data_IF_962195326243
#
_entry.id   IF_962195326243
#
_cell.length_a   1.000
_cell.length_b   1.000
_cell.length_c   1.000
_cell.angle_alpha   90.00
_cell.angle_beta   90.00
_cell.angle_gamma   90.00
#
_symmetry.space_group_name_H-M   'P 1'
#
loop_
_entity.id
_entity.type
_entity.pdbx_description
1 polymer ?
#
# COMPACT_ATOMS: atom_id res chain seq x y z
N UNK A 1 -20.81 -62.49 -15.48
CA UNK A 1 -19.41 -61.28 -14.59
C UNK A 1 -19.85 -59.77 -14.88
N UNK A 2 -20.39 -59.87 -15.86
CA UNK A 2 -20.52 -58.01 -16.44
C UNK A 2 -21.32 -57.63 -15.81
N UNK A 3 -22.13 -57.81 -15.63
CA UNK A 3 -23.94 -57.20 -14.91
C UNK A 3 -23.41 -57.17 -13.35
N UNK A 4 -22.21 -57.78 -12.89
CA UNK A 4 -21.44 -57.36 -11.68
C UNK A 4 -20.70 -55.86 -11.27
N UNK A 5 -20.05 -55.82 -12.96
CA UNK A 5 -18.68 -54.95 -13.06
C UNK A 5 -19.56 -53.67 -13.73
N UNK A 6 -20.93 -53.61 -14.18
CA UNK A 6 -21.41 -52.51 -14.38
C UNK A 6 -22.32 -51.51 -13.27
N UNK A 7 -22.96 -52.80 -12.06
CA UNK A 7 -23.57 -52.35 -11.23
C UNK A 7 -22.65 -51.55 -10.03
N UNK A 8 -20.95 -52.08 -10.30
CA UNK A 8 -19.92 -51.54 -9.29
C UNK A 8 -19.51 -49.99 -10.00
N UNK A 9 -19.49 -49.62 -11.15
CA UNK A 9 -19.70 -48.86 -11.97
C UNK A 9 -20.62 -47.72 -11.80
N UNK A 10 -21.95 -47.92 -11.64
CA UNK A 10 -23.19 -47.36 -11.32
C UNK A 10 -23.27 -46.93 -9.52
N UNK A 11 -22.85 -48.00 -9.11
CA UNK A 11 -22.35 -47.70 -7.40
C UNK A 11 -21.13 -46.67 -6.99
N UNK A 12 -20.16 -46.57 -8.11
CA UNK A 12 -19.22 -46.18 -7.64
C UNK A 12 -19.13 -44.69 -8.15
N UNK A 13 -20.36 -44.16 -9.12
CA UNK A 13 -20.53 -42.97 -9.84
C UNK A 13 -21.50 -42.35 -9.12
N UNK A 14 -22.11 -43.12 -8.33
CA UNK A 14 -23.18 -42.74 -7.26
C UNK A 14 -22.56 -41.77 -6.14
N UNK A 15 -21.73 -42.91 -5.49
CA UNK A 15 -21.03 -42.42 -4.38
C UNK A 15 -19.83 -41.78 -4.58
N UNK A 16 -19.70 -41.11 -5.74
CA UNK A 16 -18.47 -39.98 -5.89
C UNK A 16 -19.61 -38.99 -6.05
N UNK A 17 -20.85 -38.76 -6.62
CA UNK A 17 -21.98 -37.74 -6.94
C UNK A 17 -22.77 -37.38 -5.45
N UNK A 18 -22.69 -38.22 -4.59
CA UNK A 18 -22.82 -38.25 -2.70
C UNK A 18 -21.71 -37.37 -2.60
N UNK A 19 -20.71 -37.38 -2.43
CA UNK A 19 -19.65 -37.20 -2.27
C UNK A 19 -19.74 -35.58 -2.33
N UNK A 20 -19.50 -35.09 -3.31
CA UNK A 20 -19.47 -33.73 -4.21
C UNK A 20 -21.01 -33.32 -3.76
N UNK A 21 -21.94 -33.85 -3.42
CA UNK A 21 -23.08 -32.96 -2.71
C UNK A 21 -22.74 -33.30 -1.36
N UNK A 22 -22.52 -33.68 -0.53
CA UNK A 22 -22.44 -33.41 0.50
C UNK A 22 -20.83 -32.44 0.94
N UNK A 23 -20.25 -32.54 -0.36
CA UNK A 23 -19.34 -31.21 -0.19
C UNK A 23 -19.93 -29.63 -0.83
N UNK A 24 -20.71 -29.86 -1.45
CA UNK A 24 -21.11 -28.67 -1.53
C UNK A 24 -22.41 -28.53 -0.70
N UNK A 25 -23.30 -29.24 0.15
CA UNK A 25 -23.94 -28.93 1.38
C UNK A 25 -23.21 -28.55 2.52
N UNK A 26 -21.72 -28.77 2.72
CA UNK A 26 -21.06 -28.70 4.27
C UNK A 26 -20.49 -27.06 3.44
N UNK A 27 -20.03 -26.76 2.23
CA UNK A 27 -20.15 -25.54 1.79
C UNK A 27 -20.97 -24.41 2.13
N UNK A 28 -22.06 -24.73 1.42
CA UNK A 28 -23.06 -23.91 1.75
C UNK A 28 -23.68 -24.11 3.22
N UNK A 29 -23.63 -24.83 4.02
CA UNK A 29 -23.60 -24.97 5.16
C UNK A 29 -22.25 -24.12 6.37
N UNK A 30 -21.30 -24.04 5.95
CA UNK A 30 -20.14 -22.94 5.93
C UNK A 30 -20.59 -21.90 5.64
N UNK A 31 -21.16 -21.25 4.54
CA UNK A 31 -21.45 -20.34 3.84
C UNK A 31 -22.24 -19.56 4.84
N UNK A 32 -23.81 -20.31 4.87
CA UNK A 32 -24.80 -20.02 5.93
C UNK A 32 -24.56 -19.41 7.72
N UNK A 33 -23.41 -20.16 8.07
CA UNK A 33 -22.68 -19.86 8.91
C UNK A 33 -21.82 -18.42 9.19
N UNK A 34 -20.93 -18.35 7.71
CA UNK A 34 -20.33 -17.22 8.22
C UNK A 34 -21.30 -16.33 7.84
N UNK A 35 -22.34 -16.63 6.56
CA UNK A 35 -22.96 -15.56 6.25
C UNK A 35 -23.98 -14.92 7.51
N UNK A 36 -24.50 -15.99 8.81
CA UNK A 36 -25.22 -15.69 9.80
C UNK A 36 -23.92 -14.86 11.05
N UNK A 37 -22.93 -15.10 11.23
CA UNK A 37 -21.89 -14.85 12.01
C UNK A 37 -21.46 -13.12 11.19
N UNK A 38 -21.18 -13.07 10.43
CA UNK A 38 -20.66 -11.83 9.34
C UNK A 38 -22.29 -10.95 9.42
N UNK A 39 -23.39 -11.17 10.03
CA UNK A 39 -24.19 -10.06 9.65
C UNK A 39 -23.78 -8.79 10.69
N UNK A 40 -22.39 -8.49 10.42
CA UNK A 40 -21.74 -7.27 11.09
C UNK A 40 -22.26 -5.83 10.08
N UNK A 41 -22.56 -4.67 10.91
CA UNK A 41 -23.15 -3.50 10.79
C UNK A 41 -21.61 -2.81 9.86
N UNK A 42 -21.72 -2.07 8.69
CA UNK A 42 -20.56 -1.31 8.29
C UNK A 42 -19.66 -1.09 8.85
N UNK A 43 -19.80 -0.49 10.11
CA UNK A 43 -18.51 -0.32 10.66
C UNK A 43 -18.02 -1.13 12.18
N UNK A 44 -18.02 -2.73 11.63
CA UNK A 44 -17.64 -3.65 12.38
C UNK A 44 -16.64 -4.50 11.41
N UNK A 45 -17.01 -4.33 9.85
CA UNK A 45 -16.30 -4.84 8.88
C UNK A 45 -14.44 -4.52 8.97
N UNK A 46 -14.42 -3.12 9.45
CA UNK A 46 -12.83 -2.99 9.17
C UNK A 46 -12.36 -3.48 10.36
N UNK A 47 -12.25 -3.34 11.99
CA UNK A 47 -12.14 -3.98 12.98
C UNK A 47 -12.06 -5.52 12.67
N UNK A 48 -13.00 -6.10 11.82
CA UNK A 48 -12.97 -7.57 11.79
C UNK A 48 -11.80 -7.58 10.66
N UNK A 49 -11.72 -7.52 9.79
CA UNK A 49 -10.90 -7.42 8.89
C UNK A 49 -8.95 -7.02 9.46
N UNK A 50 -8.91 -6.18 10.54
CA UNK A 50 -8.25 -6.13 10.96
C UNK A 50 -7.60 -7.20 12.44
N UNK A 51 -8.34 -7.78 12.73
CA UNK A 51 -8.41 -8.80 13.34
C UNK A 51 -7.39 -10.37 12.94
N UNK A 52 -7.91 -10.50 11.60
CA UNK A 52 -8.51 -11.37 10.70
C UNK A 52 -6.41 -11.41 10.50
N UNK A 53 -6.56 -9.94 9.82
CA UNK A 53 -5.23 -9.62 9.24
C UNK A 53 -4.20 -9.95 10.43
N UNK A 54 -4.15 -9.79 11.82
CA UNK A 54 -3.62 -9.87 12.38
C UNK A 54 -2.97 -11.32 12.88
N UNK A 55 -3.92 -12.04 12.99
CA UNK A 55 -4.24 -13.83 13.15
C UNK A 55 -3.68 -14.59 12.02
N UNK A 56 -3.65 -13.96 10.69
CA UNK A 56 -3.10 -14.55 9.77
C UNK A 56 -1.14 -14.60 9.62
N UNK A 57 -0.76 -15.90 9.72
CA UNK A 57 0.86 -15.96 9.29
C UNK A 57 1.43 -15.41 8.46
N UNK A 58 2.76 -14.90 8.59
CA UNK A 58 3.55 -14.21 7.72
C UNK A 58 3.66 -15.79 6.74
N UNK A 59 3.85 -16.17 5.47
CA UNK A 59 4.39 -16.70 4.58
C UNK A 59 5.94 -16.75 4.50
N UNK A 60 6.75 -17.86 5.53
CA UNK A 60 7.61 -17.98 5.67
C UNK A 60 8.07 -19.38 5.37
N UNK A 61 9.04 -19.24 3.79
CA UNK A 61 9.93 -20.18 3.48
C UNK A 61 10.50 -19.36 2.19
N UNK A 62 10.96 -18.27 2.39
CA UNK A 62 11.72 -17.52 1.39
C UNK A 62 12.15 -16.64 2.14
N UNK A 63 13.55 -16.48 2.52
CA UNK A 63 14.31 -14.94 3.43
C UNK A 63 13.76 -13.88 2.00
N UNK A 64 13.52 -13.03 1.77
CA UNK A 64 13.39 -11.73 1.04
C UNK A 64 14.60 -11.47 1.49
N UNK A 65 15.55 -11.47 0.09
CA UNK A 65 16.69 -10.18 0.01
C UNK A 65 16.10 -9.01 0.10
N UNK A 66 16.11 -8.36 0.81
CA UNK A 66 15.67 -6.68 1.31
C UNK A 66 16.20 -6.21 0.31
N UNK A 67 15.65 -5.65 -1.22
CA UNK A 67 15.14 -4.94 -2.23
C UNK A 67 13.98 -4.67 -2.77
N UNK A 68 13.44 -6.12 -2.54
CA UNK A 68 11.56 -5.34 -3.18
C UNK A 68 10.58 -5.39 -2.01
N UNK A 69 10.10 -3.79 -1.69
CA UNK A 69 9.05 -3.92 -0.97
C UNK A 69 7.56 -4.51 -1.32
N UNK A 70 7.93 -6.22 -1.44
CA UNK A 70 6.78 -6.41 -1.80
C UNK A 70 6.05 -7.15 -0.17
N UNK A 71 4.88 -6.48 0.15
CA UNK A 71 4.31 -7.10 1.31
C UNK A 71 4.00 -8.34 1.47
N UNK A 72 5.13 -9.10 2.19
CA UNK A 72 5.25 -10.78 1.90
C UNK A 72 3.62 -11.00 2.67
N UNK A 73 3.05 -11.46 1.47
CA UNK A 73 1.56 -12.24 1.26
C UNK A 73 1.22 -13.34 2.63
N UNK A 74 0.57 -12.66 3.24
CA UNK A 74 -0.09 -13.43 4.53
C UNK A 74 -1.04 -14.94 4.32
N UNK A 75 -0.34 -16.01 4.77
CA UNK A 75 -1.23 -17.18 4.44
C UNK A 75 -2.50 -17.14 5.13
N UNK A 76 -3.52 -17.36 4.85
CA UNK A 76 -4.98 -17.84 5.49
C UNK A 76 -4.52 -18.93 5.43
N UNK A 77 -6.03 -19.48 6.25
CA UNK A 77 -6.64 -20.55 6.31
C UNK A 77 -7.77 -20.65 5.68
N UNK A 78 -8.00 -21.73 4.94
CA UNK A 78 -9.22 -21.53 3.84
C UNK A 78 -10.15 -21.17 4.58
N UNK A 79 -11.05 -21.15 5.51
CA UNK A 79 -11.54 -20.87 6.27
C UNK A 79 -11.54 -18.87 6.23
N UNK A 80 -10.36 -18.33 7.09
CA UNK A 80 -10.05 -17.05 6.95
C UNK A 80 -10.18 -16.52 5.74
N UNK A 81 -9.76 -17.27 4.95
CA UNK A 81 -9.73 -16.54 3.16
C UNK A 81 -11.61 -16.67 2.96
N UNK A 82 -12.39 -17.33 2.76
CA UNK A 82 -13.51 -17.29 2.52
C UNK A 82 -14.51 -16.16 3.60
N UNK A 83 -13.93 -16.03 4.76
CA UNK A 83 -14.50 -15.08 5.55
C UNK A 83 -13.57 -13.50 5.40
N UNK A 84 -12.96 -12.93 4.76
CA UNK A 84 -12.14 -11.97 4.67
C UNK A 84 -12.74 -11.81 3.08
N UNK A 85 -13.00 -12.72 2.11
CA UNK A 85 -13.58 -12.50 0.67
C UNK A 85 -14.93 -11.89 0.84
N UNK A 86 -15.87 -12.97 1.94
CA UNK A 86 -16.86 -11.71 2.41
C UNK A 86 -17.25 -10.36 2.90
N UNK A 87 -16.27 -10.33 3.76
CA UNK A 87 -16.30 -9.22 4.40
C UNK A 87 -16.00 -7.97 3.49
N UNK A 88 -14.98 -7.92 2.65
CA UNK A 88 -14.48 -7.28 1.53
C UNK A 88 -15.07 -7.08 0.46
N UNK A 89 -16.45 -8.34 0.40
CA UNK A 89 -17.47 -7.83 -0.84
C UNK A 89 -18.84 -7.03 -0.14
N UNK A 90 -18.65 -7.24 1.22
CA UNK A 90 -19.55 -6.21 1.90
C UNK A 90 -19.56 -4.80 2.33
N UNK A 91 -17.82 -4.52 2.26
CA UNK A 91 -17.15 -3.58 2.59
C UNK A 91 -17.38 -2.76 0.26
N UNK A 92 -17.32 -3.12 0.00
CA UNK A 92 -17.52 -3.16 -1.44
C UNK A 92 -18.92 -1.88 -1.31
N UNK A 93 -19.79 -3.02 -1.30
CA UNK A 93 -21.12 -3.07 -0.97
C UNK A 93 -22.08 -1.69 0.12
N UNK A 94 -21.40 -1.50 1.22
CA UNK A 94 -21.55 -0.53 1.86
C UNK A 94 -20.62 0.81 1.28
N UNK A 95 -19.71 0.73 0.46
CA UNK A 95 -18.51 2.09 0.12
C UNK A 95 -19.68 2.45 -0.49
N UNK A 96 -20.12 1.99 -1.76
CA UNK A 96 -20.90 2.34 -3.02
C UNK A 96 -22.18 2.93 -2.51
N UNK A 97 -22.90 1.58 -1.38
CA UNK A 97 -24.07 2.39 -0.35
C UNK A 97 -23.31 3.91 0.48
N UNK A 98 -22.18 3.97 -0.13
CA UNK A 98 -21.94 5.37 1.00
C UNK A 98 -22.53 5.43 2.58
N UNK A 99 -22.68 3.91 3.23
CA UNK A 99 -23.00 3.65 4.28
C UNK A 99 -21.50 3.12 4.96
N UNK A 100 -20.28 3.59 5.05
CA UNK A 100 -18.83 3.35 5.22
C UNK A 100 -17.95 4.54 5.30
N UNK A 101 -16.99 4.95 6.46
CA UNK A 101 -16.42 5.90 5.96
C UNK A 101 -15.12 5.77 5.47
N UNK A 102 -14.75 6.69 4.71
CA UNK A 102 -13.79 6.86 3.18
C UNK A 102 -12.01 6.28 4.26
N UNK A 103 -11.76 6.13 4.86
CA UNK A 103 -10.67 5.91 6.06
C UNK A 103 -11.08 4.83 6.18
N UNK A 104 -12.20 3.70 6.65
CA UNK A 104 -12.45 2.49 7.07
C UNK A 104 -11.86 1.67 5.20
N UNK A 105 -12.87 2.45 4.59
CA UNK A 105 -12.82 1.73 2.84
C UNK A 105 -11.39 1.84 2.83
N UNK A 106 -10.22 2.93 2.94
CA UNK A 106 -9.28 3.23 2.51
C UNK A 106 -8.32 1.84 3.12
N UNK A 107 -8.65 1.67 4.63
CA UNK A 107 -7.66 0.84 5.50
C UNK A 107 -8.41 -0.59 5.04
N UNK A 108 -9.49 -0.80 4.95
CA UNK A 108 -9.44 -1.99 4.03
C UNK A 108 -9.35 -2.54 3.32
N UNK A 109 -8.81 -1.35 1.93
CA UNK A 109 -8.22 -1.91 0.78
C UNK A 109 -6.32 -2.12 1.13
N UNK A 110 -5.96 -1.99 1.67
CA UNK A 110 -4.45 -1.98 2.50
C UNK A 110 -4.45 -3.19 2.87
N UNK A 111 -5.61 -3.76 3.60
CA UNK A 111 -5.41 -5.08 4.69
C UNK A 111 -5.77 -5.89 3.57
N UNK A 112 -6.75 -5.78 2.33
CA UNK A 112 -6.96 -6.78 1.26
C UNK A 112 -5.65 -6.64 0.33
N UNK A 113 -4.94 -5.96 0.03
CA UNK A 113 -3.95 -6.00 -0.43
C UNK A 113 -2.74 -6.49 0.11
N UNK A 114 -2.30 -6.62 1.35
CA UNK A 114 -1.72 -7.33 2.63
C UNK A 114 -1.98 -8.85 2.47
N UNK A 115 -3.62 -9.29 2.67
CA UNK A 115 -3.98 -10.95 2.33
C UNK A 115 -3.63 -11.32 0.87
N UNK A 116 -3.90 -10.49 0.04
CA UNK A 116 -3.53 -11.04 -1.78
C UNK A 116 -4.78 -10.62 -2.79
N UNK A 117 -5.75 -10.12 -2.05
CA UNK A 117 -6.88 -9.92 -2.73
C UNK A 117 -6.85 -8.26 -3.10
N UNK A 118 -6.29 -8.77 -4.44
CA UNK A 118 -5.60 -7.16 -5.11
C UNK A 118 -6.80 -6.51 -5.77
N UNK A 119 -7.55 -7.13 -6.61
CA UNK A 119 -8.69 -6.74 -7.22
C UNK A 119 -9.51 -5.85 -6.35
N UNK A 120 -10.15 -6.50 -5.10
CA UNK A 120 -10.83 -6.10 -4.01
C UNK A 120 -9.92 -4.87 -3.64
N UNK A 121 -8.94 -4.91 -3.27
CA UNK A 121 -8.12 -4.13 -3.21
C UNK A 121 -7.99 -2.36 -3.70
N UNK A 122 -7.79 -2.62 -5.47
CA UNK A 122 -7.92 -2.04 -6.07
C UNK A 122 -9.75 -1.26 -6.44
N UNK A 123 -10.78 -1.90 -6.19
CA UNK A 123 -11.70 -1.19 -6.16
C UNK A 123 -11.86 -0.60 -4.40
N UNK A 124 -11.73 -1.11 -3.83
CA UNK A 124 -12.11 -0.01 -2.31
C UNK A 124 -10.93 0.93 -2.73
N UNK A 125 -9.49 0.81 -3.12
CA UNK A 125 -9.12 2.23 -3.27
C UNK A 125 -9.67 2.91 -4.04
N UNK A 126 -10.28 3.05 -5.28
CA UNK A 126 -11.04 3.42 -6.19
C UNK A 126 -12.07 4.54 -5.68
N UNK A 127 -13.47 3.09 -4.50
CA UNK A 127 -14.17 3.83 -3.39
C UNK A 127 -13.51 4.72 -3.20
N UNK A 128 -12.78 4.93 -1.83
CA UNK A 128 -11.89 5.39 -0.66
C UNK A 128 -11.57 6.78 -1.67
N UNK A 129 -11.14 6.78 -2.68
CA UNK A 129 -10.88 8.05 -3.51
C UNK A 129 -12.59 8.79 -3.67
N UNK A 130 -13.27 8.22 -4.12
CA UNK A 130 -14.73 8.70 -4.80
C UNK A 130 -14.69 9.19 -3.94
N UNK A 131 -15.10 9.08 -2.61
CA UNK A 131 -15.88 9.64 -1.19
C UNK A 131 -15.02 10.27 -0.53
N UNK A 132 -13.46 10.52 -1.08
CA UNK A 132 -12.37 11.44 0.10
C UNK A 132 -11.25 11.63 -1.21
N UNK A 133 -11.38 12.54 -2.02
CA UNK A 133 -10.53 12.84 -3.12
C UNK A 133 -9.01 13.77 -2.50
N UNK A 134 -8.85 13.46 -1.38
CA UNK A 134 -7.41 13.78 -1.05
C UNK A 134 -6.16 13.14 -1.94
N UNK A 135 -5.02 14.10 -2.28
CA UNK A 135 -3.80 13.69 -2.61
C UNK A 135 -3.41 11.98 -1.93
N UNK A 136 -3.23 11.72 -0.51
CA UNK A 136 -3.01 10.12 -0.56
C UNK A 136 -4.08 9.22 -0.91
N UNK A 137 -4.86 9.20 -0.78
CA UNK A 137 -6.41 8.51 -1.65
C UNK A 137 -5.87 8.86 -2.96
N UNK A 138 -5.61 9.79 -3.48
CA UNK A 138 -5.27 9.48 -5.31
C UNK A 138 -4.10 8.76 -5.53
N UNK A 139 -2.86 9.14 -5.07
CA UNK A 139 -1.67 8.24 -5.01
C UNK A 139 -1.70 6.53 -5.01
N UNK A 140 -2.51 6.23 -3.53
CA UNK A 140 -2.60 5.06 -3.27
C UNK A 140 -3.66 4.28 -4.36
N UNK A 141 -4.86 5.48 -5.22
CA UNK A 141 -5.53 3.79 -6.02
C UNK A 141 -4.46 4.53 -7.12
N UNK A 142 -3.71 5.27 -7.98
CA UNK A 142 -2.45 4.91 -8.75
C UNK A 142 -1.70 4.19 -8.49
N UNK A 143 -1.29 3.78 -7.66
CA UNK A 143 -0.36 2.63 -7.27
C UNK A 143 -0.79 1.35 -7.15
N UNK A 144 -2.35 1.01 -7.10
CA UNK A 144 -3.19 -0.32 -7.57
C UNK A 144 -3.24 -0.37 -9.04
N UNK A 145 -3.58 0.82 -9.91
CA UNK A 145 -3.55 0.95 -11.35
C UNK A 145 -2.10 0.74 -12.04
N UNK A 146 -1.01 1.35 -11.22
CA UNK A 146 0.15 0.81 -11.95
C UNK A 146 0.52 -0.60 -11.82
N UNK A 147 0.10 -1.13 -10.50
CA UNK A 147 0.56 -2.72 -9.82
C UNK A 147 -0.05 -3.63 -10.71
N UNK A 148 -1.30 -3.17 -11.58
CA UNK A 148 -2.31 -4.45 -11.61
C UNK A 148 -2.61 -3.81 -13.00
N UNK A 149 -2.34 -2.47 -13.62
CA UNK A 149 -2.76 -2.27 -14.84
C UNK A 149 -4.53 -2.28 -15.02
N UNK A 150 -5.12 -2.01 -13.89
CA UNK A 150 -6.67 -2.37 -14.24
C UNK A 150 -7.19 -1.00 -13.05
N UNK A 151 -7.99 -0.51 -13.73
CA UNK A 151 -8.81 0.90 -13.03
C UNK A 151 -10.59 1.04 -13.36
N UNK A 152 -10.60 0.90 -11.93
CA UNK A 152 -11.86 1.40 -11.49
C UNK A 152 -12.58 2.22 -11.60
N UNK A 153 -13.53 2.81 -12.25
CA UNK A 153 -14.25 4.11 -11.96
C UNK A 153 -15.86 3.50 -11.20
N UNK A 154 -16.37 4.71 -10.79
CA UNK A 154 -17.82 4.75 -10.37
C UNK A 154 -18.41 5.30 -11.22
N UNK A 155 -19.42 4.84 -11.87
CA UNK A 155 -20.53 5.40 -12.92
C UNK A 155 -21.69 4.51 -12.56
N UNK A 156 -22.89 5.70 -12.26
CA UNK A 156 -24.37 5.34 -11.99
C UNK A 156 -24.18 4.78 -10.82
N UNK A 157 -23.80 5.26 -9.73
CA UNK A 157 -23.48 3.94 -8.65
C UNK A 157 -23.24 2.45 -8.74
N UNK A 158 -22.22 2.41 -10.03
CA UNK A 158 -21.83 1.11 -9.97
C UNK A 158 -20.36 0.69 -10.35
N UNK A 159 -19.48 0.59 -9.54
CA UNK A 159 -18.20 -0.17 -10.18
C UNK A 159 -17.84 -0.64 -11.01
N UNK A 160 -17.58 0.13 -12.44
CA UNK A 160 -16.91 -0.47 -13.72
C UNK A 160 -15.66 0.01 -14.44
N UNK A 161 -15.25 -1.66 -14.34
CA UNK A 161 -13.78 -1.72 -14.94
C UNK A 161 -13.72 -0.93 -16.46
N UNK A 162 -12.35 -0.42 -16.47
CA UNK A 162 -12.16 0.79 -17.57
C UNK A 162 -11.52 -0.58 -18.55
N UNK A 163 -12.24 -0.24 -19.77
CA UNK A 163 -11.67 -0.72 -21.16
C UNK A 163 -10.25 -0.96 -21.65
N UNK A 164 -9.63 0.05 -21.07
CA UNK A 164 -8.36 0.58 -21.58
C UNK A 164 -7.33 -0.52 -21.73
N UNK A 165 -6.22 -0.41 -21.86
CA UNK A 165 -5.36 -1.38 -22.06
C UNK A 165 -3.89 -1.35 -20.73
N UNK A 166 -3.71 -2.84 -20.33
CA UNK A 166 -3.04 -2.21 -18.74
C UNK A 166 -1.59 -1.44 -19.32
N UNK A 167 -0.69 -1.46 -20.20
CA UNK A 167 -0.23 -0.44 -21.02
C UNK A 167 -0.97 0.86 -20.43
N UNK A 168 -1.80 1.37 -20.84
CA UNK A 168 -2.58 2.76 -21.10
C UNK A 168 -2.56 2.90 -19.47
N UNK A 169 -3.11 2.46 -18.72
CA UNK A 169 -3.40 2.47 -17.45
C UNK A 169 -2.20 2.75 -16.47
N UNK A 170 -1.23 1.86 -16.60
CA UNK A 170 0.01 2.26 -15.69
C UNK A 170 0.79 3.27 -16.43
N UNK A 171 1.51 3.72 -17.64
CA UNK A 171 1.36 4.99 -17.79
C UNK A 171 0.66 5.99 -17.72
N UNK A 172 -0.49 6.29 -17.48
CA UNK A 172 -1.15 6.89 -17.37
C UNK A 172 -1.45 7.36 -15.56
N UNK A 173 -1.31 6.38 -15.09
CA UNK A 173 -1.47 6.84 -13.56
C UNK A 173 -0.16 6.80 -13.24
N UNK A 174 1.22 6.63 -14.14
CA UNK A 174 2.24 7.15 -13.60
C UNK A 174 2.40 8.57 -13.57
N UNK A 175 2.05 9.61 -14.81
CA UNK A 175 1.96 10.76 -14.93
C UNK A 175 0.94 11.41 -13.82
N UNK A 176 -0.04 10.36 -13.56
CA UNK A 176 -0.67 11.55 -12.42
C UNK A 176 -0.38 11.37 -11.41
N UNK A 177 0.48 10.72 -10.74
CA UNK A 177 1.15 10.35 -9.63
C UNK A 177 2.18 11.19 -9.76
N UNK A 178 3.28 11.92 -10.58
CA UNK A 178 4.41 12.56 -10.60
C UNK A 178 3.23 14.30 -10.56
N UNK A 179 2.01 14.33 -10.67
CA UNK A 179 1.55 15.18 -10.81
C UNK A 179 0.62 15.67 -9.47
N UNK A 180 0.77 15.00 -9.16
CA UNK A 180 0.49 14.54 -7.31
C UNK A 180 1.36 14.73 -6.74
N UNK A 181 2.64 14.32 -6.96
CA UNK A 181 4.11 14.64 -6.19
C UNK A 181 4.00 16.10 -6.19
N UNK A 182 4.33 17.00 -7.19
CA UNK A 182 4.52 18.21 -7.68
C UNK A 182 3.27 19.25 -7.02
N UNK A 183 1.63 18.84 -6.68
CA UNK A 183 1.23 19.85 -6.08
C UNK A 183 0.54 19.04 -4.51
N UNK A 184 1.01 17.76 -4.56
CA UNK A 184 0.58 17.67 -2.62
C UNK A 184 1.50 18.69 -1.98
N UNK A 185 0.13 18.99 -0.63
CA UNK A 185 -0.03 19.81 0.81
C UNK A 185 1.35 19.22 1.43
N UNK A 186 2.20 19.73 2.29
CA UNK A 186 3.28 19.56 3.32
C UNK A 186 2.90 18.22 3.86
N UNK A 187 1.65 18.10 4.42
CA UNK A 187 0.77 17.66 5.36
C UNK A 187 0.86 15.89 4.99
N UNK A 188 0.83 15.93 3.78
CA UNK A 188 0.76 14.98 3.00
C UNK A 188 2.03 13.64 2.22
N UNK A 189 3.23 14.36 2.47
CA UNK A 189 4.42 13.88 1.81
C UNK A 189 5.21 12.61 2.06
N UNK A 190 4.94 12.34 3.29
CA UNK A 190 5.22 11.33 3.52
C UNK A 190 4.52 10.14 3.42
N UNK A 191 3.04 10.24 2.97
CA UNK A 191 2.46 9.12 1.59
C UNK A 191 2.62 9.26 0.55
N UNK A 192 2.55 10.15 0.23
CA UNK A 192 2.24 10.65 -1.63
C UNK A 192 3.75 10.22 -2.45
N UNK A 193 4.83 10.88 -1.05
CA UNK A 193 6.23 10.24 -1.82
C UNK A 193 6.48 8.67 -1.46
N UNK A 194 6.14 8.40 -0.65
CA UNK A 194 6.79 6.80 -0.51
C UNK A 194 5.62 6.04 -1.46
N UNK A 195 4.68 6.65 -1.62
CA UNK A 195 3.47 5.57 -2.68
C UNK A 195 4.26 5.67 -3.72
N UNK A 196 4.87 6.94 -4.21
CA UNK A 196 5.31 7.34 -6.03
C UNK A 196 6.59 6.44 -5.63
N UNK A 197 7.94 6.28 -4.95
CA UNK A 197 8.95 5.76 -4.53
C UNK A 197 8.64 4.79 -5.03
N UNK A 198 7.72 3.69 -4.24
CA UNK A 198 7.25 2.70 -4.33
C UNK A 198 7.10 2.03 -5.72
N UNK A 199 6.51 3.09 -6.51
CA UNK A 199 5.88 3.03 -7.90
C UNK A 199 7.10 2.89 -8.99
N UNK A 200 8.01 4.00 -8.82
CA UNK A 200 9.11 4.19 -8.84
C UNK A 200 10.08 2.73 -8.77
N UNK A 201 10.57 2.45 -7.69
CA UNK A 201 11.39 1.47 -7.57
C UNK A 201 10.97 0.20 -9.06
N UNK A 202 9.82 0.20 -8.43
CA UNK A 202 9.19 -1.38 -9.36
C UNK A 202 9.11 -1.29 -10.99
N UNK A 203 9.26 0.01 -11.17
CA UNK A 203 9.75 0.45 -12.63
C UNK A 203 10.96 1.41 -12.65
N UNK A 204 12.16 0.58 -12.18
CA UNK A 204 13.30 1.07 -12.30
C UNK A 204 13.78 1.18 -13.54
N UNK A 205 13.93 -0.05 -14.39
CA UNK A 205 14.15 -0.59 -15.66
C UNK A 205 13.25 0.69 -16.47
N UNK A 206 12.17 1.58 -16.52
CA UNK A 206 11.16 2.55 -17.30
C UNK A 206 11.98 3.81 -16.95
N UNK A 207 12.75 3.83 -16.40
CA UNK A 207 13.39 5.42 -15.86
C UNK A 207 12.61 5.80 -14.98
N UNK A 208 12.01 5.61 -14.12
CA UNK A 208 10.52 6.23 -13.19
C UNK A 208 11.49 6.79 -12.12
N UNK A 209 12.85 6.17 -11.62
CA UNK A 209 13.25 6.60 -10.37
C UNK A 209 13.68 8.14 -10.56
N UNK A 210 14.63 8.69 -11.89
CA UNK A 210 14.95 9.49 -12.21
C UNK A 210 14.00 10.64 -13.20
N UNK A 211 12.70 10.50 -13.48
CA UNK A 211 11.89 11.18 -13.07
C UNK A 211 10.86 11.45 -12.04
N UNK A 212 11.02 10.49 -10.70
CA UNK A 212 10.34 11.30 -9.64
C UNK A 212 11.58 11.75 -9.34
N UNK A 213 12.77 11.79 -9.13
CA UNK A 213 13.96 12.68 -8.63
C UNK A 213 13.56 14.34 -9.47
N UNK A 214 13.29 13.97 -10.53
CA UNK A 214 13.48 15.30 -11.56
C UNK A 214 12.08 15.91 -10.83
N UNK A 215 11.39 15.46 -11.01
CA UNK A 215 9.81 15.85 -10.39
C UNK A 215 10.02 16.36 -8.81
N UNK A 216 10.59 16.07 -7.80
CA UNK A 216 10.87 16.41 -6.53
C UNK A 216 11.89 17.74 -6.56
N UNK A 217 12.75 17.24 -7.40
CA UNK A 217 13.47 18.52 -7.43
C UNK A 217 13.09 19.78 -7.57
N UNK A 218 12.04 20.01 -8.44
CA UNK A 218 11.52 20.85 -9.08
C UNK A 218 10.56 21.26 -8.12
N UNK A 219 9.91 20.64 -7.32
CA UNK A 219 9.16 20.97 -5.92
C UNK A 219 10.46 21.66 -4.98
N UNK A 220 11.57 21.17 -4.88
CA UNK A 220 12.25 21.54 -3.89
C UNK A 220 12.86 23.08 -4.23
N UNK A 221 12.99 23.44 -5.57
CA UNK A 221 13.24 24.25 -6.18
C UNK A 221 12.72 25.28 -6.71
N UNK A 222 11.66 25.45 -7.18
CA UNK A 222 10.33 26.06 -7.91
C UNK A 222 9.54 26.01 -7.05
N UNK A 223 9.13 25.62 -6.06
CA UNK A 223 7.81 25.44 -4.83
C UNK A 223 8.26 25.34 -3.62
N UNK A 224 9.64 26.12 -2.71
CA UNK A 224 10.19 26.16 -1.53
C UNK A 224 8.72 26.51 -1.04
N UNK A 225 7.85 26.94 -0.87
CA UNK A 225 6.59 26.67 -0.44
C UNK A 225 5.91 25.69 0.48
N UNK A 226 6.16 24.66 -0.37
CA UNK A 226 5.25 23.32 -0.24
C UNK A 226 6.55 22.23 0.13
N UNK A 227 7.69 22.63 0.03
CA UNK A 227 8.91 21.95 0.24
C UNK A 227 9.03 21.76 1.82
N UNK A 228 9.07 20.49 2.03
CA UNK A 228 9.44 20.43 3.41
C UNK A 228 10.69 19.16 3.86
N UNK A 229 11.04 19.00 5.14
CA UNK A 229 11.90 18.77 5.67
C UNK A 229 12.05 17.24 4.37
N UNK A 230 10.84 16.44 4.86
CA UNK A 230 10.70 15.01 3.89
C UNK A 230 10.80 14.90 2.77
N UNK A 231 10.61 16.04 2.14
CA UNK A 231 10.81 16.10 0.37
C UNK A 231 12.23 16.45 0.45
N UNK A 232 13.63 16.61 0.90
CA UNK A 232 14.96 16.60 1.14
C UNK A 232 15.38 15.19 1.29
N UNK A 233 14.89 14.91 2.53
CA UNK A 233 14.85 13.44 2.83
C UNK A 233 14.90 12.14 2.11
N UNK A 234 13.13 12.50 1.21
CA UNK A 234 13.21 11.36 0.03
C UNK A 234 14.38 11.67 -1.29
N UNK A 235 14.05 12.75 -1.15
CA UNK A 235 15.54 13.25 -2.28
C UNK A 235 16.70 12.59 -2.18
N UNK A 236 17.29 12.31 -1.09
CA UNK A 236 18.41 12.18 -0.58
C UNK A 236 18.31 10.75 -0.66
N UNK A 237 17.26 9.62 -0.41
CA UNK A 237 17.05 8.36 -0.22
C UNK A 237 17.32 7.71 -1.99
N UNK A 238 16.56 8.58 -2.85
CA UNK A 238 16.36 8.38 -4.27
C UNK A 238 17.52 8.50 -4.75
N UNK A 239 18.47 9.79 -5.05
CA UNK A 239 19.28 10.01 -5.78
C UNK A 239 20.68 8.87 -4.55
N UNK A 240 20.52 8.25 -3.37
CA UNK A 240 21.44 7.51 -2.91
C UNK A 240 21.37 5.96 -4.00
N UNK A 241 20.10 5.67 -4.03
CA UNK A 241 19.54 4.38 -4.56
C UNK A 241 19.69 4.15 -5.79
N UNK A 242 19.14 5.30 -7.05
CA UNK A 242 19.83 5.46 -8.30
C UNK A 242 21.29 5.46 -8.44
N UNK A 243 22.52 5.94 -7.42
CA UNK A 243 23.31 5.55 -7.54
C UNK A 243 24.35 6.05 -8.64
N UNK A 244 24.21 7.31 -9.63
CA UNK A 244 24.49 8.03 -10.68
C UNK A 244 25.93 8.71 -10.34
N UNK A 245 26.54 8.82 -11.50
CA UNK A 245 27.70 9.70 -10.82
C UNK A 245 27.25 11.12 -10.00
N UNK A 246 28.51 11.15 -9.05
CA UNK A 246 27.87 12.12 -8.14
C UNK A 246 26.96 12.51 -7.20
N UNK A 247 26.67 11.01 -6.72
CA UNK A 247 25.25 10.32 -5.99
C UNK A 247 25.94 10.64 -4.75
N UNK A 248 26.66 10.59 -4.45
CA UNK A 248 27.40 11.03 -2.89
C UNK A 248 27.27 12.52 -2.53
N UNK A 249 27.81 13.55 -3.55
CA UNK A 249 27.52 15.08 -3.36
C UNK A 249 26.37 15.09 -3.09
N UNK A 250 25.13 14.65 -3.98
CA UNK A 250 23.81 15.13 -4.33
C UNK A 250 23.20 14.45 -2.79
N UNK A 251 23.80 13.56 -2.31
CA UNK A 251 23.03 12.72 -1.42
C UNK A 251 23.26 13.75 -0.06
N UNK A 252 24.63 13.84 0.19
CA UNK A 252 25.39 15.09 1.17
C UNK A 252 23.73 16.44 1.40
N UNK A 253 24.38 16.98 0.22
CA UNK A 253 23.61 18.03 -0.08
C UNK A 253 21.83 18.21 0.18
N UNK A 254 21.00 17.08 -0.45
CA UNK A 254 19.76 16.74 0.04
C UNK A 254 19.96 16.35 1.46
N UNK A 255 20.21 15.83 2.39
CA UNK A 255 20.62 15.48 3.60
C UNK A 255 20.77 16.68 4.54
N UNK A 256 21.65 17.62 4.18
CA UNK A 256 22.08 18.83 4.89
C UNK A 256 20.52 19.80 4.74
N UNK A 257 19.93 20.16 3.54
CA UNK A 257 18.50 20.39 3.85
C UNK A 257 17.62 20.17 4.65
N UNK A 258 17.48 18.60 4.03
CA UNK A 258 16.35 17.61 5.34
C UNK A 258 16.76 18.32 6.79
N UNK A 259 17.92 17.92 7.30
CA UNK A 259 18.13 18.01 8.57
C UNK A 259 18.36 19.77 8.87
N UNK A 260 18.48 20.79 7.90
CA UNK A 260 17.79 22.37 8.27
C UNK A 260 16.44 22.54 8.40
N UNK A 261 15.76 22.25 7.16
CA UNK A 261 14.58 22.67 7.36
C UNK A 261 13.70 21.66 8.95
N UNK A 262 14.65 20.29 9.42
CA UNK A 262 13.93 19.71 10.56
C UNK A 262 14.51 20.65 11.78
N UNK A 263 15.38 21.06 11.63
CA UNK A 263 15.81 22.33 13.18
C UNK A 263 14.86 23.32 12.64
N UNK A 264 14.50 23.89 11.79
CA UNK A 264 13.25 24.84 11.69
C UNK A 264 11.70 24.30 11.89
N UNK A 265 11.76 23.09 11.75
CA UNK A 265 10.28 22.08 12.23
C UNK A 265 10.10 22.44 13.70
N UNK A 266 8.65 22.04 13.50
CA UNK A 266 7.80 22.14 15.03
C UNK A 266 8.34 20.18 15.39
N UNK A 267 8.56 19.51 16.17
CA UNK A 267 8.74 18.20 16.38
C UNK A 267 7.52 17.66 16.07
N UNK A 268 6.25 18.32 16.42
CA UNK A 268 4.42 18.15 16.32
C UNK A 268 4.00 18.03 14.65
N UNK A 269 5.08 18.24 13.74
CA UNK A 269 4.86 18.28 12.65
C UNK A 269 4.51 16.79 12.33
N UNK A 270 3.57 16.38 11.41
CA UNK A 270 3.10 15.15 11.03
C UNK A 270 4.49 14.80 9.80
N UNK A 271 5.08 16.00 9.35
CA UNK A 271 6.47 14.73 8.56
C UNK A 271 7.69 15.09 9.63
N UNK A 272 7.71 15.22 10.33
CA UNK A 272 8.75 15.25 11.41
C UNK A 272 9.42 14.28 11.64
N UNK A 273 8.74 13.13 12.45
CA UNK A 273 9.34 12.02 12.56
C UNK A 273 9.45 10.67 11.18
N UNK A 274 8.97 11.13 10.68
CA UNK A 274 9.15 10.33 8.74
C UNK A 274 10.32 10.83 8.30
N UNK A 275 10.69 12.09 8.26
CA UNK A 275 11.51 13.01 7.95
C UNK A 275 12.94 12.29 8.95
N UNK A 276 12.98 12.56 10.21
CA UNK A 276 13.87 11.85 11.17
C UNK A 276 14.53 10.50 10.91
N UNK A 277 13.10 9.83 10.47
CA UNK A 277 13.59 8.08 10.71
C UNK A 277 14.23 7.95 8.88
N UNK A 278 13.97 8.33 8.26
CA UNK A 278 14.40 8.10 6.39
C UNK A 278 15.51 8.63 6.34
N UNK A 279 16.38 9.48 6.85
CA UNK A 279 17.45 10.12 7.02
C UNK A 279 18.60 9.48 7.95
N UNK A 280 18.37 8.97 9.34
CA UNK A 280 19.20 8.09 10.03
C UNK A 280 19.05 7.11 8.84
N UNK A 281 18.02 6.19 8.29
CA UNK A 281 17.86 4.78 7.77
C UNK A 281 19.01 4.81 6.84
N UNK A 282 18.78 5.87 5.99
CA UNK A 282 19.69 5.83 4.83
C UNK A 282 21.17 6.29 5.53
N UNK A 283 21.33 6.73 6.52
CA UNK A 283 22.73 7.13 6.82
C UNK A 283 23.53 6.17 7.06
N UNK A 284 22.62 5.31 7.76
CA UNK A 284 23.07 3.92 8.30
C UNK A 284 23.49 3.11 7.63
N UNK A 285 22.66 2.57 6.44
CA UNK A 285 23.04 2.04 5.49
C UNK A 285 24.31 2.85 4.35
N UNK A 286 24.97 3.70 4.87
CA UNK A 286 25.91 4.24 3.74
C UNK A 286 27.11 4.44 5.02
N UNK A 287 26.68 3.78 6.23
CA UNK A 287 28.14 3.89 7.55
C UNK A 287 28.03 5.66 7.83
N UNK A 288 27.31 6.70 7.79
CA UNK A 288 27.30 7.65 8.37
C UNK A 288 26.54 8.37 9.40
N UNK A 289 25.70 6.91 10.00
CA UNK A 289 24.83 7.62 11.03
C UNK A 289 25.11 8.11 11.68
N UNK A 290 26.05 8.08 12.66
CA UNK A 290 26.59 9.48 13.80
C UNK A 290 26.81 10.45 13.51
N UNK A 291 27.34 10.70 11.94
CA UNK A 291 27.86 11.82 11.10
C UNK A 291 26.33 12.71 11.25
N UNK A 292 25.65 12.05 10.63
CA UNK A 292 24.03 12.58 10.56
C UNK A 292 23.35 12.83 12.00
N UNK A 293 22.84 11.90 13.13
CA UNK A 293 22.94 11.86 14.03
C UNK A 293 24.08 13.59 14.85
N UNK A 294 25.40 13.64 14.83
CA UNK A 294 25.97 14.51 15.05
C UNK A 294 25.21 15.99 14.78
N UNK A 295 25.17 16.07 13.12
CA UNK A 295 24.20 16.72 12.46
C UNK A 295 22.87 17.61 12.87
N UNK A 296 22.30 16.61 13.31
CA UNK A 296 20.83 17.07 13.66
C UNK A 296 21.07 17.40 15.03
N UNK A 297 21.97 17.32 15.77
CA UNK A 297 21.90 17.76 17.56
C UNK A 297 22.86 19.46 17.53
N UNK A 298 23.51 19.16 16.57
CA UNK A 298 24.17 20.33 15.87
C UNK A 298 23.12 21.54 15.70
N UNK A 299 22.20 21.08 14.62
CA UNK A 299 21.28 21.84 14.42
C UNK A 299 19.90 22.25 15.57
N UNK A 300 19.89 21.43 16.84
CA UNK A 300 18.99 21.92 17.77
C UNK A 300 18.36 20.90 18.03
N UNK A 301 18.20 19.70 16.99
CA UNK A 301 17.11 18.79 17.09
C UNK A 301 17.42 18.34 18.66
N UNK A 302 17.05 17.82 19.26
CA UNK A 302 17.19 17.18 21.02
C UNK A 302 17.07 15.56 20.45
N UNK A 303 18.24 14.99 21.02
CA UNK A 303 18.57 13.68 21.10
C UNK A 303 16.56 12.88 21.22
N UNK A 304 16.55 13.28 22.62
CA UNK A 304 15.20 12.84 23.10
C UNK A 304 13.97 12.75 21.66
N UNK A 305 13.94 13.88 20.70
CA UNK A 305 13.39 13.45 19.95
C UNK A 305 13.47 13.08 18.86
N UNK A 306 14.81 13.06 18.32
CA UNK A 306 14.97 12.04 17.37
C UNK A 306 14.56 10.49 18.25
N UNK A 307 15.05 10.04 18.92
CA UNK A 307 14.61 8.87 19.37
C UNK A 307 13.42 8.40 19.66
N UNK A 308 12.63 9.33 20.03
CA UNK A 308 10.82 9.51 19.88
C UNK A 308 10.54 9.80 18.53
N UNK A 309 10.77 9.76 17.69
CA UNK A 309 10.66 9.61 15.60
C UNK A 309 11.21 8.27 15.68
N UNK A 310 11.91 7.46 16.29
CA UNK A 310 12.50 6.11 15.65
C UNK A 310 11.71 5.35 16.54
N UNK A 311 10.67 5.24 17.46
CA UNK A 311 10.03 4.91 17.97
C UNK A 311 8.20 4.94 18.05
N UNK A 312 7.96 5.90 16.94
CA UNK A 312 6.59 5.91 16.97
C UNK A 312 6.27 4.90 15.59
N UNK A 313 5.42 4.09 15.34
CA UNK A 313 5.04 3.07 14.34
C UNK A 313 4.14 3.43 13.73
#
# INVERSE_FOLDING_TARGET
ADQIADLRRQFAAGNAELATLQQLLDSLRFLDRVASQVDEAPAQIFPRLEELERASVPASDEQPNDQDGQSATRRLSDDDALEVSLLLGRALDAALARRMDANDVYNSGIIASRLGFRHEAAQLHALAYVLRPTPNYRVARLAQEDLLGVRYDVLDGALVRSGDSAEQIRSTAWESALLVVRSAPAVTHDQVYSQAANIAERNRALGYLEQLIAALDSVASERPDIASAYTYAILADLVSRLGADGWREAYMRWRGLAIEHLGASSPRSVTFAPSVRNILTIAQRMGDADAALAQMEARGIARTQIMRALQER
#
